data_IF_735867910648
#
_entry.id   IF_735867910648
#
_cell.length_a   1.000
_cell.length_b   1.000
_cell.length_c   1.000
_cell.angle_alpha   90.00
_cell.angle_beta   90.00
_cell.angle_gamma   90.00
#
_symmetry.space_group_name_H-M   'P 1'
#
loop_
_entity.id
_entity.type
_entity.pdbx_description
1 polymer ?
#
# COMPACT_ATOMS: atom_id res chain seq x y z
N UNK A 1 -17.25 -21.40 -17.73
CA UNK A 1 -15.81 -21.94 -17.35
C UNK A 1 -15.85 -20.44 -16.04
N UNK A 2 -15.44 -19.22 -15.97
CA UNK A 2 -15.51 -18.27 -14.94
C UNK A 2 -16.26 -18.30 -13.53
N UNK A 3 -17.29 -18.06 -14.13
CA UNK A 3 -18.17 -18.60 -12.78
C UNK A 3 -18.10 -20.01 -12.16
N UNK A 4 -17.57 -21.11 -12.44
CA UNK A 4 -17.25 -22.29 -12.03
C UNK A 4 -15.68 -21.83 -11.01
N UNK A 5 -14.92 -21.31 -11.90
CA UNK A 5 -13.48 -21.47 -11.20
C UNK A 5 -13.90 -20.23 -9.70
N UNK A 6 -14.59 -19.51 -10.14
CA UNK A 6 -15.08 -18.39 -9.17
C UNK A 6 -15.61 -19.30 -7.78
N UNK A 7 -17.09 -19.98 -7.72
CA UNK A 7 -17.43 -20.55 -7.35
C UNK A 7 -16.20 -21.56 -6.54
N UNK A 8 -15.30 -22.68 -7.20
CA UNK A 8 -14.62 -23.23 -6.47
C UNK A 8 -13.53 -22.17 -5.43
N UNK A 9 -13.43 -21.12 -5.86
CA UNK A 9 -12.25 -20.31 -4.97
C UNK A 9 -13.10 -19.87 -3.97
N UNK A 10 -14.44 -19.71 -3.71
CA UNK A 10 -15.23 -19.26 -2.43
C UNK A 10 -14.15 -19.51 -1.33
N UNK A 11 -14.05 -21.25 -1.08
CA UNK A 11 -14.11 -22.21 0.67
C UNK A 11 -12.75 -21.62 0.24
N UNK A 12 -11.63 -21.49 -0.52
CA UNK A 12 -9.92 -21.20 -0.29
C UNK A 12 -9.84 -19.98 0.27
N UNK A 13 -10.57 -18.62 -0.48
CA UNK A 13 -10.95 -17.24 0.28
C UNK A 13 -11.14 -17.13 1.43
N UNK A 14 -12.12 -17.62 2.08
CA UNK A 14 -12.84 -17.70 3.30
C UNK A 14 -12.36 -18.26 4.52
N UNK A 15 -11.47 -19.50 4.09
CA UNK A 15 -11.06 -20.27 4.91
C UNK A 15 -9.56 -20.12 5.24
N UNK A 16 -9.13 -20.24 4.15
CA UNK A 16 -7.33 -19.78 3.96
C UNK A 16 -6.82 -18.33 4.13
N UNK A 17 -7.67 -17.77 2.88
CA UNK A 17 -7.04 -16.33 2.22
C UNK A 17 -7.46 -15.06 3.52
N UNK A 18 -8.32 -14.96 3.37
CA UNK A 18 -8.87 -14.00 4.70
C UNK A 18 -8.68 -13.97 6.10
N UNK A 19 -8.45 -15.65 6.34
CA UNK A 19 -8.06 -15.70 8.19
C UNK A 19 -6.15 -15.39 7.81
N UNK A 20 -5.76 -16.10 6.79
CA UNK A 20 -3.86 -15.68 6.58
C UNK A 20 -3.83 -13.81 6.60
N UNK A 21 -4.39 -13.36 5.73
CA UNK A 21 -4.31 -12.13 5.76
C UNK A 21 -4.89 -10.98 7.09
N UNK A 22 -5.54 -11.61 7.72
CA UNK A 22 -5.78 -10.79 9.24
C UNK A 22 -5.20 -11.22 10.08
N UNK A 23 -4.43 -12.64 9.80
CA UNK A 23 -3.28 -12.91 10.93
C UNK A 23 -1.82 -12.34 10.16
N UNK A 24 -1.38 -12.07 8.93
CA UNK A 24 -0.55 -11.76 8.62
C UNK A 24 -0.79 -10.15 8.83
N UNK A 25 -1.79 -9.27 8.37
CA UNK A 25 -1.60 -7.73 8.67
C UNK A 25 -1.33 -7.09 10.57
N UNK A 26 -1.75 -8.19 10.88
CA UNK A 26 -1.64 -7.99 12.39
C UNK A 26 -0.25 -8.51 13.21
N UNK A 27 0.26 -8.95 12.91
CA UNK A 27 1.62 -9.97 13.27
C UNK A 27 2.67 -9.00 12.27
N UNK A 28 2.35 -9.01 11.15
CA UNK A 28 3.71 -7.91 10.32
C UNK A 28 3.44 -5.93 10.63
N UNK A 29 2.22 -6.09 10.78
CA UNK A 29 2.26 -4.19 11.91
C UNK A 29 2.41 -4.33 12.71
N UNK A 30 2.18 -4.92 13.79
CA UNK A 30 2.95 -5.25 15.01
C UNK A 30 4.85 -5.17 14.75
N UNK A 31 5.11 -6.19 14.32
CA UNK A 31 6.37 -6.37 14.24
C UNK A 31 7.14 -5.09 13.56
N UNK A 32 6.13 -3.96 12.08
CA UNK A 32 6.96 -2.97 11.84
C UNK A 32 6.88 -2.09 12.69
N UNK A 33 6.13 -1.95 13.28
CA UNK A 33 5.30 -0.51 14.43
C UNK A 33 6.79 -1.14 15.35
N UNK A 34 7.10 -2.42 15.61
CA UNK A 34 8.41 -2.23 17.01
C UNK A 34 9.63 -2.14 16.01
N UNK A 35 9.60 -2.90 14.58
CA UNK A 35 11.29 -2.22 14.14
C UNK A 35 11.18 -0.25 13.83
N UNK A 36 10.19 0.31 13.28
CA UNK A 36 10.19 1.05 13.17
C UNK A 36 10.46 2.08 14.36
N UNK A 37 10.15 1.64 15.84
CA UNK A 37 10.98 2.29 16.94
C UNK A 37 12.15 2.22 17.63
N UNK A 38 12.37 0.68 17.67
CA UNK A 38 13.58 0.49 18.14
C UNK A 38 14.74 -0.03 17.23
N UNK A 39 14.29 0.23 15.83
CA UNK A 39 15.57 -0.24 14.41
C UNK A 39 15.36 1.13 13.32
N UNK A 40 14.52 0.89 12.65
CA UNK A 40 14.55 1.85 11.88
C UNK A 40 13.22 1.75 11.05
N UNK A 41 12.22 2.89 10.29
CA UNK A 41 11.28 3.12 9.37
C UNK A 41 11.95 2.23 8.15
N UNK A 42 12.53 2.13 7.76
CA UNK A 42 13.17 1.91 6.65
C UNK A 42 13.14 0.43 6.47
N UNK A 43 13.61 -0.51 7.38
CA UNK A 43 13.36 -2.23 7.72
C UNK A 43 12.31 -2.15 7.34
N UNK A 44 11.71 -1.63 8.95
CA UNK A 44 10.31 -2.00 9.06
C UNK A 44 9.65 -1.84 7.84
N UNK A 45 9.29 -0.72 6.99
CA UNK A 45 9.10 -0.78 5.80
C UNK A 45 9.04 -1.90 4.49
N UNK A 46 10.06 -2.52 4.96
CA UNK A 46 10.74 -3.44 4.39
C UNK A 46 10.07 -4.83 4.82
N UNK A 47 9.96 -5.13 5.99
CA UNK A 47 9.66 -6.66 6.55
C UNK A 47 8.29 -6.03 6.55
N UNK A 48 7.82 -5.31 7.33
CA UNK A 48 6.49 -5.25 7.63
C UNK A 48 5.57 -4.84 6.57
N UNK A 49 5.33 -4.22 5.43
CA UNK A 49 5.20 -4.06 4.56
C UNK A 49 5.25 -4.83 3.05
N UNK A 50 7.03 -4.74 2.55
CA UNK A 50 7.28 -5.25 1.20
C UNK A 50 7.08 -6.83 1.25
N UNK A 51 7.50 -7.07 2.61
CA UNK A 51 7.67 -8.81 2.68
C UNK A 51 6.50 -9.37 3.30
N UNK A 52 5.62 -8.92 3.28
CA UNK A 52 4.08 -9.04 3.75
C UNK A 52 3.27 -9.23 2.55
N UNK A 53 3.16 -7.71 1.69
CA UNK A 53 3.05 -7.92 0.70
C UNK A 53 3.32 -8.83 -0.04
N UNK A 54 4.39 -9.33 -0.59
CA UNK A 54 4.92 -10.54 -1.17
C UNK A 54 4.17 -11.87 -0.89
N UNK A 55 4.38 -12.15 0.10
CA UNK A 55 3.73 -13.25 0.94
C UNK A 55 1.98 -13.59 0.84
N UNK A 56 1.67 -12.32 0.90
CA UNK A 56 -0.01 -12.13 0.64
C UNK A 56 -0.48 -12.13 -0.65
N UNK A 57 0.63 -11.93 -1.84
CA UNK A 57 0.72 -11.93 -2.99
C UNK A 57 1.23 -13.64 -3.72
N UNK A 58 1.79 -14.49 -2.75
CA UNK A 58 2.15 -15.92 -2.74
C UNK A 58 1.13 -16.80 -2.66
N UNK A 59 0.01 -17.02 -1.41
CA UNK A 59 -1.01 -17.24 -0.88
C UNK A 59 -2.21 -16.75 -1.95
N UNK A 60 -2.31 -15.57 -2.52
CA UNK A 60 -3.61 -15.78 -3.51
C UNK A 60 -3.00 -15.69 -4.71
N UNK A 61 -1.87 -16.52 -5.13
CA UNK A 61 -1.33 -17.23 -6.27
C UNK A 61 -1.09 -16.33 -7.62
N UNK A 62 -0.72 -14.64 -6.85
CA UNK A 62 -0.23 -13.66 -7.95
C UNK A 62 1.08 -13.54 -8.63
N UNK A 63 0.73 -13.98 -10.05
CA UNK A 63 2.50 -13.72 -10.33
C UNK A 63 2.56 -12.50 -10.82
N UNK A 64 3.79 -11.54 -10.54
CA UNK A 64 4.58 -10.01 -10.61
C UNK A 64 5.32 -10.10 -11.34
N UNK A 65 4.83 -10.18 -13.07
CA UNK A 65 6.36 -9.33 -13.49
C UNK A 65 6.68 -7.66 -13.64
N UNK A 66 7.88 -7.25 -13.28
CA UNK A 66 7.96 -5.76 -13.30
C UNK A 66 8.50 -5.63 -14.46
N UNK A 67 8.33 -4.56 -15.61
CA UNK A 67 9.12 -4.28 -16.80
C UNK A 67 9.30 -2.38 -16.05
N UNK A 68 10.56 -1.90 -16.89
CA UNK A 68 11.33 -0.71 -16.82
C UNK A 68 11.60 -0.08 -15.48
N UNK A 69 12.19 -1.06 -14.35
CA UNK A 69 12.68 -1.29 -13.12
C UNK A 69 14.60 -0.17 -13.76
N UNK A 70 14.98 -0.21 -14.70
CA UNK A 70 15.61 0.02 -14.68
C UNK A 70 15.92 1.81 -15.49
N UNK A 71 14.52 2.35 -15.53
CA UNK A 71 14.17 3.89 -15.63
C UNK A 71 14.33 4.47 -14.48
N UNK A 72 14.34 3.59 -13.54
CA UNK A 72 14.30 3.99 -11.99
C UNK A 72 15.08 3.84 -10.95
N UNK A 73 16.20 5.54 -10.73
CA UNK A 73 16.91 5.54 -9.71
C UNK A 73 16.69 5.34 -8.40
N UNK A 74 16.93 4.10 -7.84
CA UNK A 74 16.70 4.58 -5.89
C UNK A 74 17.28 5.07 -5.19
N UNK A 75 18.16 5.97 -5.88
CA UNK A 75 19.06 6.95 -5.10
C UNK A 75 18.09 8.83 -4.79
N UNK A 76 16.96 8.19 -5.78
CA UNK A 76 16.14 9.57 -6.14
C UNK A 76 14.86 9.23 -5.57
N UNK A 77 14.26 10.78 -4.83
CA UNK A 77 13.03 10.85 -4.46
C UNK A 77 11.56 10.88 -5.93
N UNK A 78 10.57 10.00 -5.48
CA UNK A 78 9.42 9.87 -6.24
C UNK A 78 8.20 10.39 -5.88
N UNK A 79 7.09 11.19 -7.06
CA UNK A 79 5.98 11.29 -6.97
C UNK A 79 5.53 10.51 -7.44
N UNK A 80 4.54 9.08 -6.67
CA UNK A 80 4.27 7.81 -7.96
C UNK A 80 3.12 7.87 -8.11
N UNK A 81 2.20 7.18 -9.03
CA UNK A 81 0.93 7.66 -9.47
C UNK A 81 0.73 6.45 -10.33
N UNK A 82 -0.31 5.69 -9.51
CA UNK A 82 -1.05 4.51 -10.17
C UNK A 82 -2.01 4.39 -10.20
N UNK A 83 -2.98 3.91 -11.41
CA UNK A 83 -4.15 3.18 -11.56
C UNK A 83 -4.73 2.62 -10.42
N UNK A 84 -5.77 2.20 -9.93
CA UNK A 84 -6.52 1.84 -8.58
C UNK A 84 -7.63 0.41 -9.40
N UNK A 85 -7.51 -0.56 -9.67
CA UNK A 85 -8.61 -1.50 -9.80
C UNK A 85 -8.83 -2.26 -8.97
N UNK A 86 -8.02 -3.08 -7.98
CA UNK A 86 -8.55 -4.01 -7.27
C UNK A 86 -7.61 -3.43 -5.69
N UNK A 87 -7.78 -4.26 -4.57
CA UNK A 87 -7.19 -4.24 -3.36
C UNK A 87 -6.03 -4.78 -3.78
N UNK A 88 -5.79 -5.71 -4.58
CA UNK A 88 -4.03 -6.14 -4.96
C UNK A 88 -3.26 -5.32 -5.51
N UNK A 89 -3.19 -4.18 -5.68
CA UNK A 89 -2.34 -3.18 -6.11
C UNK A 89 -1.92 -2.92 -5.31
N UNK A 90 -2.17 -2.72 -3.84
CA UNK A 90 -1.21 -2.85 -2.53
C UNK A 90 0.03 -3.39 -2.43
N UNK A 91 -0.76 -4.72 -2.51
CA UNK A 91 0.48 -5.87 -2.33
C UNK A 91 1.25 -5.95 -3.36
N UNK A 92 1.08 -5.80 -4.86
CA UNK A 92 1.43 -5.67 -6.11
C UNK A 92 2.62 -4.49 -5.84
N UNK A 93 2.18 -3.05 -5.78
CA UNK A 93 3.39 -1.73 -5.87
C UNK A 93 4.16 -2.17 -4.64
N UNK A 94 3.50 -2.31 -3.26
CA UNK A 94 4.62 -2.33 -2.40
C UNK A 94 5.80 -3.96 -2.03
N UNK A 95 4.94 -4.85 -2.82
CA UNK A 95 6.44 -5.72 -2.56
C UNK A 95 6.91 -5.75 -3.89
N UNK A 96 6.91 -5.17 -5.35
CA UNK A 96 7.47 -5.32 -6.32
C UNK A 96 7.97 -4.00 -6.60
N UNK A 97 7.61 -3.08 -6.21
CA UNK A 97 8.30 -1.82 -7.23
C UNK A 97 9.72 -1.23 -6.55
N UNK A 98 10.19 -2.33 -5.84
CA UNK A 98 11.63 -1.79 -5.34
C UNK A 98 12.21 -0.73 -5.27
N UNK A 99 11.23 0.21 -4.90
CA UNK A 99 11.84 1.99 -4.36
C UNK A 99 11.01 2.04 -2.78
N UNK A 100 11.76 2.95 -1.92
CA UNK A 100 11.06 3.29 -0.65
C UNK A 100 10.16 4.48 -1.05
N UNK A 101 8.84 3.72 -0.37
CA UNK A 101 8.12 5.00 -0.59
C UNK A 101 6.96 5.24 0.86
N UNK A 102 6.08 6.11 0.48
CA UNK A 102 4.95 6.25 1.56
C UNK A 102 3.63 6.35 1.29
N UNK A 103 3.00 5.60 1.64
CA UNK A 103 1.22 5.45 0.96
C UNK A 103 0.78 6.75 1.50
N UNK A 104 -0.27 7.04 0.76
CA UNK A 104 -1.23 8.11 0.94
C UNK A 104 -2.34 7.56 1.21
N UNK A 105 -2.98 7.10 2.34
CA UNK A 105 -4.08 5.98 2.97
C UNK A 105 -5.34 7.01 3.49
N UNK A 106 -6.35 6.35 3.28
CA UNK A 106 -7.90 6.60 4.00
C UNK A 106 -7.46 6.84 5.64
N UNK A 107 -7.81 7.80 6.28
CA UNK A 107 -7.49 8.01 7.65
C UNK A 107 -8.24 6.90 8.71
N UNK A 108 -9.34 6.38 8.45
CA UNK A 108 -10.14 5.03 8.79
C UNK A 108 -9.09 4.24 8.48
N UNK A 109 -7.96 4.05 8.19
CA UNK A 109 -7.11 2.45 7.87
C UNK A 109 -6.31 2.42 9.09
N UNK A 110 -6.03 3.77 10.07
CA UNK A 110 -5.33 3.99 11.02
C UNK A 110 -6.08 3.48 12.57
N UNK A 111 -7.39 2.83 12.46
CA UNK A 111 -8.39 2.08 13.12
C UNK A 111 -8.24 0.45 13.05
N UNK A 112 -7.73 0.29 12.29
CA UNK A 112 -7.32 -1.18 12.25
C UNK A 112 -5.98 -1.98 13.13
N UNK A 113 -6.70 -2.61 13.98
CA UNK A 113 -5.79 -3.20 14.65
C UNK A 113 -4.40 -3.96 13.72
N UNK A 114 -2.74 -3.65 14.57
CA UNK A 114 -1.34 -3.67 13.72
C UNK A 114 -1.53 -2.69 12.39
N UNK A 115 -2.45 -2.87 11.47
CA UNK A 115 -1.96 -2.52 10.32
C UNK A 115 -1.75 -0.43 10.40
N UNK A 116 -2.63 -0.15 11.55
CA UNK A 116 -2.76 1.60 11.80
C UNK A 116 -1.10 1.93 12.70
N UNK A 117 -0.97 0.92 13.57
CA UNK A 117 0.31 1.68 14.13
C UNK A 117 1.55 1.23 13.46
N UNK A 118 1.61 0.21 12.73
CA UNK A 118 2.49 0.02 11.75
C UNK A 118 2.86 0.75 10.57
N UNK A 119 1.77 1.34 9.93
CA UNK A 119 1.60 2.43 9.15
C UNK A 119 2.25 3.54 9.16
N UNK A 120 1.62 3.93 10.81
CA UNK A 120 1.53 5.02 11.13
C UNK A 120 3.42 5.39 12.15
N UNK A 121 3.78 4.61 12.41
CA UNK A 121 5.40 4.29 12.89
C UNK A 121 6.47 4.36 11.19
N UNK A 122 5.90 3.35 10.65
CA UNK A 122 6.52 3.38 9.20
C UNK A 122 6.80 4.67 8.41
N UNK A 123 5.73 5.77 8.76
CA UNK A 123 5.23 7.30 8.51
C UNK A 123 5.06 7.09 6.99
N UNK A 124 3.54 6.23 7.24
CA UNK A 124 2.54 6.39 5.83
C UNK A 124 1.76 7.32 6.13
N UNK A 125 1.22 8.26 5.26
CA UNK A 125 0.31 9.70 5.34
C UNK A 125 -1.31 9.49 5.53
N UNK A 126 -1.76 9.37 6.35
CA UNK A 126 -3.48 9.48 6.46
C UNK A 126 -3.72 10.59 6.40
N UNK A 127 -4.93 10.43 5.60
CA UNK A 127 -5.51 11.87 4.88
C UNK A 127 -7.29 11.34 5.03
N UNK A 128 -7.48 12.69 5.95
CA UNK A 128 -9.44 12.33 6.29
C UNK A 128 -9.39 13.61 5.13
N UNK A 129 -10.34 12.48 3.94
CA UNK A 129 -10.98 13.32 2.81
C UNK A 129 -12.14 13.60 2.89
N UNK A 130 -13.03 13.77 4.60
CA UNK A 130 -14.23 14.62 4.35
C UNK A 130 -13.67 15.76 4.64
N UNK A 131 -12.69 16.52 5.18
CA UNK A 131 -12.00 17.37 5.61
C UNK A 131 -11.07 18.24 4.57
N UNK A 132 -11.47 19.05 3.48
CA UNK A 132 -10.15 19.21 2.22
C UNK A 132 -9.30 20.43 3.21
N UNK A 133 -9.19 20.85 4.06
CA UNK A 133 -8.14 21.35 4.46
C UNK A 133 -7.22 21.01 5.57
N UNK A 134 -7.55 19.60 6.22
CA UNK A 134 -6.95 18.79 6.79
C UNK A 134 -6.29 17.92 5.98
N UNK A 135 -6.90 17.21 4.62
CA UNK A 135 -6.12 16.83 4.10
C UNK A 135 -5.47 17.71 2.94
N UNK A 136 -5.16 18.75 2.72
CA UNK A 136 -4.34 19.86 2.15
C UNK A 136 -2.79 19.73 3.38
N UNK A 137 -3.21 19.95 4.39
CA UNK A 137 -2.15 20.16 5.54
C UNK A 137 -1.61 18.74 6.06
N UNK A 138 -2.24 17.14 5.85
CA UNK A 138 -1.43 16.16 5.88
C UNK A 138 -0.51 16.04 4.65
N UNK A 139 -0.94 16.78 3.30
CA UNK A 139 -0.36 16.45 2.22
C UNK A 139 1.20 17.25 2.28
N UNK A 140 0.97 18.75 2.81
CA UNK A 140 1.93 19.51 3.12
C UNK A 140 3.18 18.59 4.29
N UNK A 141 2.73 18.37 4.79
CA UNK A 141 3.60 17.75 6.10
C UNK A 141 4.02 16.48 5.50
N UNK A 142 3.62 15.56 4.40
CA UNK A 142 3.73 14.81 3.44
C UNK A 142 4.98 15.34 2.71
N UNK A 143 4.81 16.48 1.97
CA UNK A 143 5.89 16.45 1.37
C UNK A 143 7.27 16.82 1.83
N UNK A 144 7.46 17.07 3.23
CA UNK A 144 8.66 17.46 3.96
C UNK A 144 9.20 16.16 4.21
N UNK A 145 8.93 14.90 3.58
CA UNK A 145 9.14 13.41 3.54
C UNK A 145 9.52 13.07 3.01
N UNK A 146 9.08 13.75 1.25
CA UNK A 146 9.92 13.05 -0.11
C UNK A 146 11.51 13.81 0.00
N UNK A 147 12.28 13.15 0.65
CA UNK A 147 13.80 13.19 0.86
C UNK A 147 14.67 12.34 0.40
N UNK A 148 15.98 12.45 0.41
CA UNK A 148 16.76 11.59 0.59
C UNK A 148 16.57 9.63 -0.14
N UNK A 149 15.47 9.87 -1.08
CA UNK A 149 15.04 8.58 -1.98
C UNK A 149 13.69 8.36 -1.09
N UNK A 150 13.25 8.70 -0.57
CA UNK A 150 12.05 8.35 0.22
C UNK A 150 10.91 9.03 -0.77
N UNK A 151 9.98 8.20 -1.34
CA UNK A 151 8.85 8.12 -2.45
C UNK A 151 7.63 8.21 -1.72
N UNK A 152 6.79 9.23 -2.81
CA UNK A 152 5.12 9.20 -2.15
C UNK A 152 4.68 7.76 -3.44
N UNK A 153 3.89 7.82 -2.44
CA UNK A 153 2.40 6.67 -3.62
C UNK A 153 0.97 6.95 -3.54
N UNK A 154 0.09 7.53 -4.53
CA UNK A 154 -1.30 7.44 -4.24
C UNK A 154 -1.68 6.96 -5.86
N UNK A 155 -3.11 6.64 -5.34
CA UNK A 155 -4.35 6.63 -6.59
C UNK A 155 -5.09 7.66 -6.60
N UNK A 156 -4.47 8.53 -7.85
CA UNK A 156 -5.49 9.84 -8.08
C UNK A 156 -7.09 9.81 -8.57
N UNK A 157 -7.46 8.85 -8.59
CA UNK A 157 -8.63 8.08 -8.64
C UNK A 157 -9.46 8.15 -7.20
N UNK A 158 -8.70 7.93 -6.25
CA UNK A 158 -9.46 8.16 -5.16
C UNK A 158 -10.13 6.99 -4.89
N UNK A 159 -10.95 6.36 -5.71
CA UNK A 159 -11.41 5.38 -5.85
C UNK A 159 -10.81 4.05 -6.30
N UNK A 160 -10.95 2.40 -6.10
CA UNK A 160 -11.16 1.77 -6.86
C UNK A 160 -12.01 1.65 -8.48
N UNK A 161 -11.84 1.65 -9.39
CA UNK A 161 -12.53 1.19 -10.84
C UNK A 161 -11.89 0.43 -11.08
N UNK A 162 -13.65 -0.43 -11.58
CA UNK A 162 -13.45 -1.98 -12.22
C UNK A 162 -13.75 -1.58 -13.80
N UNK A 163 -12.86 -2.17 -14.60
CA UNK A 163 -12.74 -1.86 -15.74
C UNK A 163 -11.78 -1.56 -16.66
N UNK A 164 -12.02 -1.45 -18.17
CA UNK A 164 -10.90 -1.05 -18.80
C UNK A 164 -10.74 0.30 -19.14
N UNK A 165 -11.25 1.49 -17.82
CA UNK A 165 -11.07 2.75 -18.15
C UNK A 165 -10.56 3.29 -17.21
N UNK A 166 -9.79 4.40 -17.38
CA UNK A 166 -9.01 5.39 -16.48
C UNK A 166 -10.77 5.98 -15.75
N UNK A 167 -10.38 6.50 -14.06
CA UNK A 167 -11.64 7.35 -13.41
C UNK A 167 -11.31 8.55 -13.78
N UNK A 168 -11.87 10.00 -13.69
CA UNK A 168 -11.40 10.91 -13.31
C UNK A 168 -10.51 11.22 -11.90
N UNK A 169 -8.99 12.34 -12.64
CA UNK A 169 -8.42 12.24 -11.66
C UNK A 169 -8.55 13.54 -10.83
N UNK A 170 -8.43 12.96 -9.49
CA UNK A 170 -8.86 14.41 -8.76
C UNK A 170 -8.22 15.13 -8.38
N UNK A 171 -8.20 16.85 -8.40
CA UNK A 171 -6.98 17.57 -8.44
C UNK A 171 -6.08 17.68 -7.32
N UNK A 172 -6.63 17.39 -6.17
CA UNK A 172 -5.95 16.68 -4.70
C UNK A 172 -4.65 16.21 -4.81
N UNK A 173 -4.67 15.34 -5.95
CA UNK A 173 -3.58 14.25 -6.00
C UNK A 173 -2.20 14.65 -7.00
N UNK A 174 -2.32 16.61 -7.57
CA UNK A 174 -1.27 17.30 -8.38
C UNK A 174 -1.51 18.30 -7.48
#
# INVERSE_FOLDING_TARGET
>A
MRKFLYLLYQPYKWLVYIPFLLVSTLVFGITAALLAIFVSPRLASFIGGALWAKLNCYVTPIFVKVKGRENVDKKQSYVIVSNHQSQFDIFVLYGYIGIEFKWVMKYELRKIPGLGIGCEKIGHVFIDRSDSEKAIASLKAARERIVNGTSIIFFPEGTRRIGNRLGEFKKGAF
#
